data_IF_667011621192
#
_entry.id   IF_667011621192
#
_cell.length_a   1.000
_cell.length_b   1.000
_cell.length_c   1.000
_cell.angle_alpha   90.00
_cell.angle_beta   90.00
_cell.angle_gamma   90.00
#
_symmetry.space_group_name_H-M   'P 1'
#
loop_
_entity.id
_entity.type
_entity.pdbx_description
1 polymer ?
#
# COMPACT_ATOMS: atom_id res chain seq x y z
N UNK A 1 -17.59 4.34 19.78
CA UNK A 1 -18.26 4.70 18.04
C UNK A 1 -18.73 3.46 18.21
N UNK A 2 -20.11 3.20 17.47
CA UNK A 2 -20.46 1.88 17.31
C UNK A 2 -20.05 1.11 16.18
N UNK A 3 -19.70 0.05 16.99
CA UNK A 3 -19.51 -1.01 15.57
C UNK A 3 -21.01 -1.00 14.39
N UNK A 4 -20.23 -1.01 13.05
CA UNK A 4 -21.09 -1.35 11.85
C UNK A 4 -21.25 -2.81 11.62
N UNK A 5 -22.57 -3.45 12.01
CA UNK A 5 -22.46 -4.61 11.38
C UNK A 5 -22.20 -4.73 10.31
N UNK A 6 -21.52 -6.15 10.23
CA UNK A 6 -20.32 -6.77 9.60
C UNK A 6 -21.13 -7.71 8.30
N UNK A 7 -22.79 -7.33 8.32
CA UNK A 7 -23.75 -8.49 7.64
C UNK A 7 -24.70 -8.32 6.56
N UNK A 8 -24.45 -6.87 5.86
CA UNK A 8 -24.71 -6.76 4.06
C UNK A 8 -23.78 -6.96 3.37
N UNK A 9 -24.07 -7.78 2.25
CA UNK A 9 -22.86 -8.20 1.21
C UNK A 9 -22.10 -6.52 1.01
N UNK A 10 -20.80 -6.81 1.21
CA UNK A 10 -20.01 -5.38 1.21
C UNK A 10 -20.36 -4.93 -0.68
N UNK A 11 -21.30 -4.12 -1.10
CA UNK A 11 -21.39 -3.98 -2.52
C UNK A 11 -20.01 -3.37 -3.35
N UNK A 12 -20.04 -4.26 -4.19
CA UNK A 12 -18.76 -4.37 -5.31
C UNK A 12 -19.19 -3.18 -5.87
N UNK A 13 -18.32 -2.25 -6.24
CA UNK A 13 -17.81 -1.13 -7.18
C UNK A 13 -17.81 -1.26 -8.01
N UNK A 14 -18.07 -0.77 -9.25
CA UNK A 14 -17.57 -0.52 -10.66
C UNK A 14 -16.62 0.09 -11.50
N UNK A 15 -16.37 0.43 -12.07
CA UNK A 15 -15.82 1.56 -12.53
C UNK A 15 -16.66 2.98 -12.49
N UNK A 16 -17.89 2.58 -13.08
CA UNK A 16 -19.25 3.54 -12.77
C UNK A 16 -19.22 4.20 -11.54
N UNK A 17 -19.06 3.74 -10.40
CA UNK A 17 -19.31 4.40 -9.24
C UNK A 17 -17.95 4.90 -8.35
N UNK A 18 -16.92 4.77 -9.16
CA UNK A 18 -15.80 5.26 -8.53
C UNK A 18 -15.44 6.55 -9.47
N UNK A 19 -14.62 7.83 -8.65
CA UNK A 19 -15.23 9.51 -8.90
C UNK A 19 -13.57 9.97 -8.71
N UNK A 20 -13.51 10.72 -9.85
CA UNK A 20 -11.99 11.40 -9.39
C UNK A 20 -12.70 12.82 -8.00
N UNK A 21 -11.42 12.27 -7.06
CA UNK A 21 -11.54 13.45 -6.44
C UNK A 21 -12.27 12.52 -5.17
N UNK A 22 -12.33 11.04 -5.02
CA UNK A 22 -12.33 10.35 -3.87
C UNK A 22 -11.36 9.75 -3.10
N UNK A 23 -11.24 9.92 -2.23
CA UNK A 23 -10.28 9.79 -0.85
C UNK A 23 -10.33 9.23 -0.14
N UNK A 24 -9.40 8.09 -0.23
CA UNK A 24 -9.59 7.18 0.77
C UNK A 24 -8.29 6.92 2.04
N UNK A 25 -9.20 6.57 3.49
CA UNK A 25 -8.03 6.69 4.05
C UNK A 25 -6.90 5.54 4.61
N UNK A 26 -5.85 5.27 5.06
CA UNK A 26 -5.55 4.36 5.30
C UNK A 26 -5.55 4.00 7.27
N UNK A 27 -5.73 2.78 7.58
CA UNK A 27 -5.30 2.40 8.75
C UNK A 27 -3.82 2.42 8.31
N UNK A 28 -3.52 2.76 10.36
CA UNK A 28 -1.90 2.25 10.41
C UNK A 28 -1.12 0.74 10.52
N UNK A 29 -0.22 0.34 9.93
CA UNK A 29 0.27 -0.53 10.34
C UNK A 29 1.83 -0.18 10.99
N UNK A 30 2.66 -1.19 11.71
CA UNK A 30 3.64 -1.03 12.15
C UNK A 30 4.02 -2.32 11.86
N UNK A 31 5.46 -1.81 10.83
CA UNK A 31 6.47 -3.24 10.92
C UNK A 31 7.24 -3.75 11.97
N UNK A 32 6.86 -4.86 12.51
CA UNK A 32 7.97 -5.81 13.58
C UNK A 32 9.36 -5.75 12.66
N UNK A 33 10.60 -5.77 13.82
CA UNK A 33 12.18 -6.41 13.38
C UNK A 33 11.65 -7.48 12.53
N UNK A 34 11.13 -8.67 13.25
CA UNK A 34 11.11 -9.73 12.67
C UNK A 34 10.34 -9.63 11.12
N UNK A 35 9.32 -9.36 10.90
CA UNK A 35 8.66 -9.22 9.72
C UNK A 35 9.83 -8.38 8.80
N UNK A 36 10.51 -7.29 9.17
CA UNK A 36 11.68 -6.68 8.19
C UNK A 36 12.53 -7.88 7.80
N UNK A 37 13.16 -8.69 8.60
CA UNK A 37 14.17 -9.48 8.31
C UNK A 37 13.36 -10.63 7.59
N UNK A 38 12.33 -11.19 7.77
CA UNK A 38 11.57 -11.83 7.55
C UNK A 38 11.54 -11.76 5.84
N UNK A 39 11.31 -10.44 5.51
CA UNK A 39 10.36 -10.32 4.23
C UNK A 39 11.99 -10.21 3.11
N UNK A 40 12.93 -9.48 4.06
CA UNK A 40 14.21 -8.95 3.68
C UNK A 40 15.38 -10.54 2.80
N UNK A 41 15.34 -11.53 3.77
CA UNK A 41 15.33 -12.52 3.21
C UNK A 41 15.17 -13.74 2.52
N UNK A 42 13.91 -13.42 1.76
CA UNK A 42 12.89 -13.67 0.67
C UNK A 42 13.08 -12.54 -0.31
N UNK A 43 13.14 -10.99 -0.24
CA UNK A 43 13.33 -10.87 -0.95
C UNK A 43 14.27 -9.78 -1.16
N UNK A 44 14.76 -8.95 -0.99
CA UNK A 44 16.03 -7.78 -0.38
C UNK A 44 16.81 -8.22 0.05
N UNK A 45 18.18 -8.97 0.08
CA UNK A 45 19.20 -9.32 1.22
C UNK A 45 20.15 -8.43 1.78
N UNK A 46 19.81 -6.92 1.47
CA UNK A 46 20.73 -6.31 1.67
C UNK A 46 21.04 -6.32 3.39
N UNK A 47 22.41 -6.17 3.30
CA UNK A 47 22.61 -6.07 4.73
C UNK A 47 22.02 -5.66 5.53
N UNK A 48 22.04 -4.07 5.66
CA UNK A 48 21.21 -3.09 6.89
C UNK A 48 19.49 -3.25 6.44
N UNK A 49 19.14 -4.58 5.58
CA UNK A 49 17.96 -5.17 6.34
C UNK A 49 17.60 -6.42 7.37
N UNK A 50 18.35 -7.04 6.99
CA UNK A 50 19.16 -8.14 8.07
C UNK A 50 19.66 -8.29 9.07
N UNK A 51 21.11 -7.67 8.95
CA UNK A 51 22.10 -7.62 10.23
C UNK A 51 21.74 -6.87 10.86
N UNK A 52 21.76 -7.19 12.23
CA UNK A 52 21.82 -5.83 13.04
C UNK A 52 23.07 -4.75 13.32
N UNK A 53 23.80 -6.07 13.41
CA UNK A 53 25.27 -5.09 13.97
C UNK A 53 25.82 -4.35 12.96
N UNK A 54 25.73 -4.69 11.57
CA UNK A 54 25.57 -4.18 10.59
C UNK A 54 24.92 -2.75 10.41
N UNK A 55 23.78 -2.76 10.53
CA UNK A 55 22.34 -1.75 10.41
C UNK A 55 22.52 -0.62 11.44
N UNK A 56 22.95 -1.24 12.31
CA UNK A 56 23.56 -0.41 13.85
C UNK A 56 24.84 0.18 13.79
N UNK A 57 25.58 -0.10 13.06
CA UNK A 57 26.95 1.08 12.75
C UNK A 57 26.89 1.85 11.13
N UNK A 58 25.71 1.51 10.91
CA UNK A 58 25.61 2.54 9.19
C UNK A 58 24.85 3.74 9.64
N UNK A 59 24.71 4.44 8.65
CA UNK A 59 24.00 5.60 8.71
C UNK A 59 22.32 5.64 9.29
N UNK A 60 21.86 4.70 9.24
CA UNK A 60 20.39 4.38 10.39
C UNK A 60 20.38 4.28 11.08
N UNK A 61 22.00 3.73 11.81
CA UNK A 61 21.63 3.48 13.37
C UNK A 61 20.43 2.07 14.01
N UNK A 62 20.41 1.14 12.73
CA UNK A 62 19.63 0.16 12.68
C UNK A 62 19.09 -0.68 12.01
N UNK A 63 17.96 -1.35 11.92
CA UNK A 63 17.42 -1.96 10.40
C UNK A 63 16.20 -1.18 10.21
N UNK A 64 16.38 -1.06 8.95
CA UNK A 64 15.37 0.05 8.46
C UNK A 64 14.58 -1.12 6.99
N UNK A 65 13.37 -0.84 7.06
CA UNK A 65 12.65 -2.17 6.12
C UNK A 65 12.93 -1.79 4.94
N UNK A 66 12.72 -2.91 3.68
CA UNK A 66 13.20 -2.48 2.46
C UNK A 66 12.02 -1.65 1.94
N UNK A 67 12.32 -0.64 0.46
CA UNK A 67 11.26 -0.20 0.15
C UNK A 67 10.23 -0.74 -0.37
N UNK A 68 10.36 -1.77 -0.88
CA UNK A 68 9.33 -3.00 -1.90
C UNK A 68 8.78 -3.48 -0.59
N UNK A 69 9.09 -3.67 0.57
CA UNK A 69 8.43 -4.02 1.87
C UNK A 69 7.27 -2.83 2.00
N UNK A 70 7.43 -1.58 2.04
CA UNK A 70 6.69 -0.93 1.74
C UNK A 70 5.75 -0.38 1.09
N UNK A 71 6.22 -0.62 -0.22
CA UNK A 71 5.21 -0.31 -1.34
C UNK A 71 4.34 -2.09 -0.59
N UNK A 72 4.24 -3.11 -0.11
CA UNK A 72 3.64 -4.23 0.04
C UNK A 72 2.76 -3.81 1.20
N UNK A 73 3.07 -3.46 2.01
CA UNK A 73 2.16 -2.76 3.07
C UNK A 73 1.42 -1.69 2.60
N UNK A 74 1.76 -0.80 1.69
CA UNK A 74 0.61 0.01 0.87
C UNK A 74 -0.44 -0.80 0.05
N UNK A 75 0.20 -1.43 -0.51
CA UNK A 75 -1.10 -2.24 -1.64
C UNK A 75 -2.06 -3.24 -0.26
N UNK A 76 -1.24 -3.76 1.33
CA UNK A 76 -2.23 -4.31 1.61
C UNK A 76 -3.30 -3.34 2.05
N UNK A 77 -2.97 -2.19 2.79
CA UNK A 77 -3.71 -1.36 3.15
C UNK A 77 -4.50 -0.70 2.67
N UNK A 78 -4.37 -0.54 1.40
CA UNK A 78 -5.01 0.23 -0.03
C UNK A 78 -6.28 -1.20 -0.56
N UNK A 79 -5.90 -2.42 -0.57
CA UNK A 79 -6.75 -3.30 -0.35
C UNK A 79 -7.61 -3.52 1.17
N UNK A 80 -7.17 -3.28 1.87
CA UNK A 80 -8.34 -2.78 3.16
C UNK A 80 -9.08 -1.71 3.37
N UNK A 81 -8.67 -0.92 2.98
CA UNK A 81 -9.66 0.58 2.42
C UNK A 81 -10.55 0.63 1.22
N UNK A 82 -9.75 -0.22 -0.06
CA UNK A 82 -10.95 0.20 -0.86
C UNK A 82 -10.98 -0.94 -2.23
N UNK A 83 -9.61 -1.87 -2.33
CA UNK A 83 -9.39 -2.34 -3.63
C UNK A 83 -10.27 -3.76 -3.04
N UNK A 84 -10.14 -4.23 -2.23
CA UNK A 84 -11.60 -5.47 -1.80
C UNK A 84 -12.86 -5.54 -2.06
N UNK A 85 -13.34 -4.22 -1.92
CA UNK A 85 -14.83 -4.02 -3.06
C UNK A 85 -14.99 -3.13 -4.10
N UNK A 86 -13.59 -3.78 -4.80
CA UNK A 86 -14.28 -2.88 -6.52
C UNK A 86 -13.88 -4.05 -7.35
N UNK A 87 -14.61 -4.07 -8.54
CA UNK A 87 -13.97 -5.17 -9.31
C UNK A 87 -12.96 -4.96 -10.19
N UNK A 88 -11.87 -4.75 -9.75
CA UNK A 88 -10.44 -4.74 -10.01
C UNK A 88 -9.83 -6.24 -11.14
N UNK A 89 -9.87 -5.52 -12.12
CA UNK A 89 -9.21 -6.74 -13.21
C UNK A 89 -7.50 -7.33 -12.79
N UNK A 90 -6.92 -6.05 -13.23
CA UNK A 90 -5.69 -5.88 -12.98
C UNK A 90 -4.89 -4.58 -12.55
N UNK A 91 -3.53 -4.67 -11.77
CA UNK A 91 -2.88 -2.93 -11.94
C UNK A 91 -2.21 -2.96 -13.19
N UNK A 92 -2.94 -1.58 -13.84
CA UNK A 92 -1.55 -1.43 -14.83
C UNK A 92 -0.33 -1.01 -15.04
N UNK A 93 0.13 -0.04 -13.87
CA UNK A 93 1.24 0.50 -13.65
C UNK A 93 1.35 1.02 -12.13
N UNK A 94 2.58 1.26 -11.89
CA UNK A 94 2.97 2.44 -10.61
C UNK A 94 4.06 3.31 -11.37
N UNK A 95 3.66 4.11 -11.01
CA UNK A 95 4.78 5.68 -11.20
C UNK A 95 5.45 6.19 -10.11
N UNK A 96 6.42 7.28 -9.72
CA UNK A 96 6.77 8.32 -9.52
C UNK A 96 6.58 7.60 -7.90
N UNK A 97 7.45 6.24 -7.43
CA UNK A 97 7.63 5.68 -5.85
C UNK A 97 8.79 6.61 -5.54
N UNK A 98 8.76 7.21 -4.73
CA UNK A 98 9.57 7.81 -3.80
C UNK A 98 9.76 7.44 -2.34
N UNK A 99 10.74 6.97 -2.13
CA UNK A 99 11.15 6.63 -0.72
C UNK A 99 11.44 8.13 -0.21
N UNK A 100 11.19 8.55 0.77
CA UNK A 100 11.39 9.82 1.40
C UNK A 100 12.11 9.71 2.51
N UNK A 101 12.09 8.63 3.30
CA UNK A 101 12.48 8.00 4.91
C UNK A 101 12.32 6.78 4.91
N UNK A 102 13.45 6.15 5.78
CA UNK A 102 13.60 4.89 6.55
C UNK A 102 12.26 4.96 7.11
N UNK A 103 10.93 3.83 6.91
CA UNK A 103 9.94 3.50 7.73
C UNK A 103 9.32 2.65 8.32
N UNK A 104 9.02 2.00 9.54
CA UNK A 104 8.26 1.21 10.46
C UNK A 104 7.05 1.06 10.96
N UNK A 105 6.60 2.82 10.18
CA UNK A 105 5.28 2.81 10.50
C UNK A 105 4.48 3.53 9.58
N UNK A 106 3.40 3.24 8.74
CA UNK A 106 3.23 2.98 7.65
C UNK A 106 1.80 3.56 7.56
N UNK A 107 0.93 4.26 6.97
CA UNK A 107 0.21 5.01 6.85
C UNK A 107 0.20 5.78 5.82
N UNK A 108 -1.35 6.39 5.44
CA UNK A 108 -1.30 7.28 4.05
C UNK A 108 -2.68 7.83 3.75
N UNK A 109 -2.77 7.89 2.17
CA UNK A 109 -4.17 7.96 1.83
C UNK A 109 -4.16 8.06 0.43
N UNK A 110 -5.13 7.57 -0.20
CA UNK A 110 -4.89 7.45 -1.41
C UNK A 110 -6.26 8.54 -1.94
N UNK A 111 -5.88 9.08 -3.57
CA UNK A 111 -7.23 10.33 -3.56
C UNK A 111 -7.19 9.49 -5.28
N UNK A 112 -8.37 9.19 -5.83
CA UNK A 112 -8.76 9.09 -7.34
C UNK A 112 -8.50 10.81 -7.89
N UNK A 113 -7.66 10.00 -8.95
CA UNK A 113 -7.08 11.13 -9.86
C UNK A 113 -8.01 11.81 -10.82
N UNK A 114 -8.32 10.12 -11.78
CA UNK A 114 -8.66 10.00 -12.97
C UNK A 114 -9.63 8.50 -13.32
N UNK A 115 -10.66 8.95 -13.97
CA UNK A 115 -11.31 7.45 -14.15
C UNK A 115 -11.83 7.51 -15.89
N UNK A 116 -11.07 6.93 -16.51
CA UNK A 116 -11.10 6.41 -18.25
C UNK A 116 -11.71 5.38 -18.67
N UNK A 117 -12.75 5.10 -19.18
CA UNK A 117 -13.26 4.07 -19.76
C UNK A 117 -12.69 4.09 -21.11
N UNK A 118 -12.38 2.65 -21.33
CA UNK A 118 -11.95 2.24 -22.56
C UNK A 118 -13.54 1.22 -23.48
N UNK A 119 -13.22 1.14 -24.94
CA UNK A 119 -14.35 0.99 -25.77
C UNK A 119 -14.78 -0.48 -25.47
N UNK A 120 -14.12 -1.14 -24.06
CA UNK A 120 -14.41 -2.42 -23.50
C UNK A 120 -15.33 -2.28 -22.63
N UNK A 121 -15.73 -0.94 -22.41
CA UNK A 121 -16.45 -0.76 -20.82
C UNK A 121 -15.59 -0.83 -19.83
N UNK A 122 -14.32 -1.26 -19.77
CA UNK A 122 -13.40 -1.05 -18.35
C UNK A 122 -12.90 0.24 -17.61
N UNK A 123 -12.66 0.41 -17.24
CA UNK A 123 -12.32 1.86 -16.55
C UNK A 123 -10.32 1.58 -15.96
N UNK A 124 -9.43 2.49 -16.63
CA UNK A 124 -8.63 2.79 -16.17
C UNK A 124 -8.96 3.88 -15.10
N UNK A 125 -8.60 3.47 -13.56
CA UNK A 125 -8.55 4.13 -12.46
C UNK A 125 -7.42 4.59 -12.16
N UNK A 126 -6.74 5.88 -12.35
CA UNK A 126 -5.93 6.45 -12.05
C UNK A 126 -5.82 7.26 -10.68
N UNK A 127 -4.78 6.59 -9.84
CA UNK A 127 -4.91 7.38 -8.19
C UNK A 127 -3.07 7.96 -7.66
N UNK A 128 -3.61 8.47 -6.87
CA UNK A 128 -2.22 8.73 -6.15
C UNK A 128 -2.39 8.68 -4.51
N UNK A 129 -1.18 8.03 -4.13
CA UNK A 129 -0.79 7.89 -2.33
C UNK A 129 0.07 8.45 -1.78
N UNK A 130 -0.42 8.63 -0.77
CA UNK A 130 1.13 9.72 -0.06
C UNK A 130 0.93 9.87 1.71
#
# INVERSE_FOLDING_TARGET
>A
MPSKSTDAPQRIAYGVDIHAGDTYLFDRYRLTEQQIIDFARQWDQQRFHIEKDFAGAGIYHGLIASGLQTICVFQRLATLAMFSTWSIVAGHSSRDARFLRPATHLTGTATIRAVEFDGRGRALVTLSAG
#
